data_IF_697182801568
#
_entry.id   IF_697182801568
#
_cell.length_a   1.000
_cell.length_b   1.000
_cell.length_c   1.000
_cell.angle_alpha   90.00
_cell.angle_beta   90.00
_cell.angle_gamma   90.00
#
_symmetry.space_group_name_H-M   'P 1'
#
loop_
_entity.id
_entity.type
_entity.pdbx_description
1 polymer ?
#
# COMPACT_ATOMS: atom_id res chain seq x y z
N UNK A 1 -67.46 -35.92 6.52
CA UNK A 1 -66.48 -36.14 7.43
C UNK A 1 -64.92 -35.76 6.71
N UNK A 2 -64.24 -34.94 7.23
CA UNK A 2 -64.90 -33.97 7.90
C UNK A 2 -63.74 -33.22 7.35
N UNK A 3 -64.12 -31.84 7.21
CA UNK A 3 -63.34 -30.48 6.81
C UNK A 3 -62.76 -29.64 8.00
N UNK A 4 -61.24 -29.01 8.24
CA UNK A 4 -61.02 -28.36 8.91
C UNK A 4 -59.51 -27.84 8.19
N UNK A 5 -59.53 -26.64 7.59
CA UNK A 5 -59.82 -26.07 8.43
C UNK A 5 -59.44 -24.51 7.48
N UNK A 6 -59.59 -23.21 7.04
CA UNK A 6 -59.47 -22.40 6.55
C UNK A 6 -57.97 -21.73 7.45
N UNK A 7 -57.00 -20.93 6.40
CA UNK A 7 -56.66 -19.61 6.01
C UNK A 7 -55.42 -19.34 6.37
N UNK A 8 -55.17 -18.29 6.07
CA UNK A 8 -55.49 -17.02 5.85
C UNK A 8 -53.94 -16.32 4.94
N UNK A 9 -54.18 -16.46 3.33
CA UNK A 9 -53.72 -15.04 2.73
C UNK A 9 -52.32 -14.22 2.96
N UNK A 10 -51.63 -14.78 2.13
CA UNK A 10 -51.50 -13.49 0.91
C UNK A 10 -50.65 -12.51 1.00
N UNK A 11 -49.53 -12.12 0.77
CA UNK A 11 -49.16 -10.15 0.55
C UNK A 11 -47.39 -10.81 0.05
N UNK A 12 -47.63 -10.55 -1.93
CA UNK A 12 -47.49 -9.56 -2.25
C UNK A 12 -46.17 -9.67 -2.64
N UNK A 13 -45.47 -9.77 -3.73
CA UNK A 13 -45.78 -9.83 -5.25
C UNK A 13 -44.67 -10.09 -6.06
N UNK A 14 -45.27 -10.64 -7.16
CA UNK A 14 -44.18 -10.36 -8.74
C UNK A 14 -42.36 -11.40 -8.52
N UNK A 15 -42.26 -12.28 -8.77
CA UNK A 15 -42.67 -12.89 -10.00
C UNK A 15 -41.87 -12.18 -11.43
N UNK A 16 -40.60 -13.15 -11.56
CA UNK A 16 -40.52 -12.95 -13.12
C UNK A 16 -39.51 -12.05 -13.23
N UNK A 17 -37.97 -12.13 -13.97
CA UNK A 17 -37.76 -12.12 -15.08
C UNK A 17 -36.34 -13.00 -14.84
N UNK A 18 -36.21 -14.27 -15.80
CA UNK A 18 -35.08 -14.29 -16.96
C UNK A 18 -33.78 -14.85 -16.05
N UNK A 19 -33.90 -16.29 -16.40
CA UNK A 19 -32.82 -17.10 -16.59
C UNK A 19 -31.29 -16.66 -17.43
N UNK A 20 -30.46 -17.47 -17.59
CA UNK A 20 -29.25 -18.31 -16.72
C UNK A 20 -27.97 -18.05 -16.99
N UNK A 21 -27.63 -17.30 -15.93
CA UNK A 21 -26.00 -16.94 -16.15
C UNK A 21 -25.04 -17.46 -14.52
N UNK A 22 -25.64 -18.41 -13.82
CA UNK A 22 -25.24 -19.02 -13.03
C UNK A 22 -24.10 -20.43 -12.99
N UNK A 23 -24.36 -20.75 -13.97
CA UNK A 23 -23.45 -21.72 -14.02
C UNK A 23 -21.65 -21.48 -15.13
N UNK A 24 -21.48 -19.99 -15.15
CA UNK A 24 -20.07 -19.33 -15.95
C UNK A 24 -19.37 -19.17 -14.98
N UNK A 25 -19.21 -18.61 -13.74
CA UNK A 25 -18.25 -18.35 -12.87
C UNK A 25 -17.95 -18.76 -11.60
N UNK A 26 -17.88 -20.02 -11.90
CA UNK A 26 -17.26 -20.94 -10.94
C UNK A 26 -15.43 -21.54 -11.54
N UNK A 27 -15.10 -20.95 -12.53
CA UNK A 27 -14.21 -21.07 -12.93
C UNK A 27 -12.99 -19.68 -13.12
N UNK A 28 -13.35 -18.48 -11.90
CA UNK A 28 -12.79 -17.71 -12.34
C UNK A 28 -12.44 -16.66 -10.60
N UNK A 29 -13.14 -17.97 -9.92
CA UNK A 29 -12.57 -16.87 -8.12
C UNK A 29 -11.12 -18.15 -8.39
N UNK A 30 -9.90 -16.96 -8.80
CA UNK A 30 -8.33 -17.50 -8.43
C UNK A 30 -8.94 -16.51 -7.05
N UNK A 31 -8.72 -18.09 -6.21
CA UNK A 31 -8.39 -17.50 -4.53
C UNK A 31 -7.46 -16.49 -4.84
N UNK A 32 -7.61 -15.23 -4.42
CA UNK A 32 -6.79 -14.14 -3.53
C UNK A 32 -6.30 -14.86 -2.61
N UNK A 33 -5.30 -15.89 -2.32
CA UNK A 33 -5.15 -16.19 -1.04
C UNK A 33 -4.28 -14.82 -0.41
N UNK A 34 -4.28 -14.40 0.47
CA UNK A 34 -4.40 -13.24 1.29
C UNK A 34 -3.22 -13.82 2.17
N UNK A 35 -2.15 -13.24 1.12
CA UNK A 35 -0.55 -14.10 2.02
C UNK A 35 -0.25 -13.06 3.00
N UNK A 36 -0.29 -13.45 4.25
CA UNK A 36 -0.15 -12.58 5.53
C UNK A 36 1.24 -12.68 5.70
N UNK A 37 2.09 -11.49 5.24
CA UNK A 37 3.33 -10.95 5.33
C UNK A 37 3.49 -10.65 6.92
N UNK A 38 4.37 -11.78 7.81
CA UNK A 38 4.71 -10.56 9.05
C UNK A 38 5.13 -9.18 8.90
N UNK A 39 4.57 -8.56 8.84
CA UNK A 39 5.25 -6.60 9.29
C UNK A 39 5.10 -5.84 10.52
N UNK A 40 6.64 -5.64 11.27
CA UNK A 40 6.84 -4.73 11.92
C UNK A 40 7.22 -3.43 11.29
N UNK A 41 6.52 -2.59 11.60
CA UNK A 41 6.22 -0.86 11.28
C UNK A 41 6.30 0.06 12.67
N UNK A 42 7.81 0.44 12.81
CA UNK A 42 8.03 1.64 13.79
C UNK A 42 7.34 2.79 13.13
N UNK A 43 6.80 3.99 13.22
CA UNK A 43 6.64 4.99 12.69
C UNK A 43 6.79 6.21 13.88
N UNK A 44 7.53 7.14 13.76
CA UNK A 44 7.60 8.53 15.12
C UNK A 44 7.24 9.63 13.80
N UNK A 45 6.00 10.68 14.44
CA UNK A 45 5.69 11.88 13.85
C UNK A 45 5.40 12.63 15.08
N UNK A 46 6.63 13.82 14.46
CA UNK A 46 6.33 14.86 15.09
C UNK A 46 6.06 16.28 14.44
N UNK A 47 5.36 17.15 14.89
CA UNK A 47 4.85 18.39 14.74
C UNK A 47 5.64 20.05 15.72
N UNK A 48 6.11 20.72 15.05
CA UNK A 48 6.45 21.50 15.89
C UNK A 48 6.89 23.42 14.90
N UNK A 49 6.02 23.87 15.32
CA UNK A 49 6.02 25.58 14.64
C UNK A 49 5.53 24.99 13.04
N UNK A 50 4.94 24.80 12.80
CA UNK A 50 4.61 24.27 11.21
C UNK A 50 5.78 23.52 10.50
N UNK A 51 6.29 23.13 11.02
CA UNK A 51 7.41 21.70 10.77
C UNK A 51 6.76 20.41 11.52
N UNK A 52 6.91 19.50 10.04
CA UNK A 52 6.18 18.01 10.34
C UNK A 52 7.81 16.80 9.92
N UNK A 53 8.17 16.53 10.78
CA UNK A 53 9.28 15.20 10.86
C UNK A 53 8.36 13.85 11.33
N UNK A 54 8.43 13.15 10.27
CA UNK A 54 8.46 11.95 10.12
C UNK A 54 8.94 10.76 9.88
N UNK A 55 9.52 10.43 11.12
CA UNK A 55 10.54 8.73 10.07
C UNK A 55 9.60 7.57 10.24
N UNK A 56 10.68 6.26 9.21
CA UNK A 56 9.62 5.25 9.35
C UNK A 56 10.90 3.82 9.31
N UNK A 57 10.43 2.89 10.19
CA UNK A 57 11.67 1.85 9.96
C UNK A 57 10.51 1.00 9.70
N UNK A 58 10.61 -0.43 8.34
CA UNK A 58 10.00 -1.41 8.38
C UNK A 58 10.91 -2.71 8.04
N UNK A 59 10.33 -3.41 9.18
CA UNK A 59 10.77 -5.13 8.79
C UNK A 59 9.69 -5.79 8.08
N UNK A 60 9.86 -6.69 7.03
CA UNK A 60 9.09 -7.65 6.49
C UNK A 60 9.65 -8.69 6.21
N UNK A 61 8.83 -9.73 7.15
CA UNK A 61 9.07 -11.21 7.18
C UNK A 61 8.70 -11.60 5.85
N UNK A 62 9.45 -12.77 5.57
CA UNK A 62 8.93 -13.64 4.33
C UNK A 62 7.43 -13.97 4.47
N UNK A 63 6.48 -14.57 3.22
CA UNK A 63 5.06 -15.28 3.59
C UNK A 63 5.79 -16.34 3.79
N UNK A 64 6.65 -17.51 4.21
CA UNK A 64 7.25 -18.41 4.08
C UNK A 64 8.16 -18.60 4.92
N UNK A 65 7.75 -19.61 5.88
CA UNK A 65 9.31 -19.69 6.93
C UNK A 65 10.79 -19.93 5.89
N UNK A 66 10.26 -20.70 5.44
CA UNK A 66 11.73 -21.22 4.47
C UNK A 66 12.49 -20.16 3.57
N UNK A 67 11.68 -18.69 3.35
CA UNK A 67 12.32 -18.20 2.95
C UNK A 67 12.73 -16.78 3.45
N UNK A 68 13.69 -17.42 5.17
CA UNK A 68 13.91 -16.47 5.84
C UNK A 68 14.88 -14.99 5.48
N UNK A 69 15.59 -16.06 4.49
CA UNK A 69 16.51 -15.07 3.90
C UNK A 69 15.90 -13.42 3.08
N UNK A 70 14.50 -14.05 2.43
CA UNK A 70 14.15 -12.58 1.88
C UNK A 70 13.68 -11.70 2.59
N UNK A 71 13.66 -11.69 4.00
CA UNK A 71 13.55 -10.70 5.00
C UNK A 71 13.65 -9.78 4.37
N UNK A 72 13.02 -8.22 4.52
CA UNK A 72 13.23 -6.82 4.04
C UNK A 72 13.24 -5.81 5.01
N UNK A 73 13.90 -4.92 5.52
CA UNK A 73 14.23 -4.04 6.28
C UNK A 73 14.16 -2.78 4.89
N UNK A 74 13.83 -1.61 6.09
CA UNK A 74 13.64 -0.36 5.11
C UNK A 74 13.27 1.00 5.85
N UNK A 75 14.09 1.99 5.68
CA UNK A 75 13.89 3.31 6.55
C UNK A 75 13.29 4.38 5.53
N UNK A 76 12.26 5.13 6.18
CA UNK A 76 12.05 6.35 5.49
C UNK A 76 12.07 7.41 6.51
N UNK A 77 12.57 9.10 5.94
CA UNK A 77 11.37 9.79 6.48
C UNK A 77 11.48 11.02 5.58
N UNK A 78 10.59 12.09 6.26
CA UNK A 78 10.10 13.48 5.61
C UNK A 78 10.21 14.16 6.67
N UNK A 79 10.80 15.67 5.79
CA UNK A 79 10.79 16.95 6.81
C UNK A 79 9.84 17.38 5.90
N UNK A 80 8.77 18.55 6.11
CA UNK A 80 8.27 19.19 5.85
C UNK A 80 7.49 20.58 6.45
N UNK A 81 7.78 21.66 5.49
CA UNK A 81 7.14 22.78 6.37
C UNK A 81 5.67 23.36 5.86
N UNK A 82 4.86 23.83 6.80
CA UNK A 82 3.62 24.35 6.60
C UNK A 82 3.88 25.42 5.73
N UNK A 83 3.01 25.38 4.11
CA UNK A 83 2.60 26.40 3.50
C UNK A 83 1.18 27.53 3.70
N UNK A 84 0.42 26.46 3.88
CA UNK A 84 -0.83 27.29 3.81
C UNK A 84 -1.78 25.81 4.54
N UNK A 85 -2.40 26.43 5.92
CA UNK A 85 -3.77 25.43 6.03
C UNK A 85 -3.65 24.55 5.51
N UNK A 86 -2.72 23.33 6.43
CA UNK A 86 -2.81 21.92 6.21
C UNK A 86 -2.24 21.64 4.93
N UNK A 87 -1.26 22.40 4.05
CA UNK A 87 -0.59 22.12 3.07
C UNK A 87 0.98 22.31 3.18
N UNK A 88 1.80 21.16 3.21
CA UNK A 88 3.10 20.91 3.22
C UNK A 88 3.82 20.85 2.52
N UNK A 89 5.32 21.56 2.71
CA UNK A 89 5.97 21.53 1.45
C UNK A 89 7.36 20.91 2.27
N UNK A 90 8.32 19.87 1.62
CA UNK A 90 9.30 19.07 1.80
C UNK A 90 10.00 18.54 1.15
N UNK A 91 10.70 17.17 1.90
CA UNK A 91 11.73 16.47 1.32
C UNK A 91 11.62 15.14 2.18
N UNK A 92 11.46 13.80 1.49
CA UNK A 92 11.34 12.84 1.76
C UNK A 92 12.67 11.85 1.30
N UNK A 93 13.20 11.13 2.02
CA UNK A 93 13.98 10.05 1.86
C UNK A 93 13.54 8.66 2.05
N UNK A 94 13.79 7.63 1.59
CA UNK A 94 13.58 6.41 1.72
C UNK A 94 14.94 5.57 0.90
N UNK A 95 15.38 4.35 2.58
CA UNK A 95 16.24 3.20 1.90
C UNK A 95 15.54 1.95 2.20
N UNK A 96 15.60 0.91 1.25
CA UNK A 96 15.82 -0.64 1.08
C UNK A 96 16.84 -0.96 1.58
N UNK A 97 17.33 -1.90 2.38
CA UNK A 97 18.69 -2.45 2.26
C UNK A 97 18.38 -3.68 1.20
N UNK A 98 19.72 -4.40 1.17
CA UNK A 98 19.99 -4.95 0.08
C UNK A 98 18.99 -6.61 1.26
N UNK A 99 18.26 -7.04 0.13
CA UNK A 99 17.62 -8.62 0.36
C UNK A 99 17.88 -9.68 -0.30
N UNK A 100 17.91 -11.00 -0.12
CA UNK A 100 17.81 -12.20 -0.84
C UNK A 100 16.19 -12.38 -1.76
N UNK A 101 16.22 -12.83 -2.98
CA UNK A 101 15.38 -12.93 -3.50
C UNK A 101 15.09 -14.38 -4.32
N UNK A 102 14.48 -15.10 -3.35
CA UNK A 102 14.90 -16.43 -3.53
C UNK A 102 14.94 -17.45 -5.10
N UNK A 103 13.71 -16.65 -5.14
CA UNK A 103 13.06 -17.38 -6.94
C UNK A 103 14.15 -16.89 -7.77
N UNK A 104 15.19 -15.61 -7.50
CA UNK A 104 16.10 -15.09 -8.45
C UNK A 104 17.94 -16.13 -8.04
N UNK A 105 17.88 -16.22 -6.76
CA UNK A 105 18.65 -17.09 -6.51
C UNK A 105 19.72 -16.01 -6.26
N UNK A 106 19.33 -14.82 -5.94
CA UNK A 106 20.49 -13.58 -5.96
C UNK A 106 19.95 -12.08 -4.89
N UNK A 107 20.90 -11.82 -4.61
CA UNK A 107 20.84 -10.31 -3.47
C UNK A 107 20.36 -9.34 -4.32
N UNK A 108 19.55 -8.63 -4.29
CA UNK A 108 19.10 -7.58 -4.73
C UNK A 108 19.43 -6.47 -3.85
N UNK A 109 20.38 -5.52 -5.22
CA UNK A 109 21.17 -4.29 -3.98
C UNK A 109 20.41 -3.52 -3.32
N UNK A 110 21.19 -2.92 -2.05
CA UNK A 110 20.10 -2.13 -1.43
C UNK A 110 19.54 -0.25 -3.10
N UNK A 111 18.58 -0.20 -2.23
CA UNK A 111 17.66 1.20 -3.11
C UNK A 111 17.46 2.29 -2.32
N UNK A 112 18.17 3.54 -2.28
CA UNK A 112 18.29 4.96 -2.20
C UNK A 112 17.39 5.73 -2.90
N UNK A 113 16.21 6.45 -2.17
CA UNK A 113 15.44 7.13 -2.76
C UNK A 113 15.13 8.39 -1.58
N UNK A 114 15.18 9.97 -2.40
CA UNK A 114 15.20 11.07 -2.08
C UNK A 114 14.32 11.97 -3.17
N UNK A 115 13.62 12.83 -2.45
CA UNK A 115 13.21 14.04 -3.15
C UNK A 115 11.84 15.12 -2.56
N UNK A 116 11.67 15.39 -3.37
CA UNK A 116 10.88 16.70 -2.95
C UNK A 116 9.41 15.88 -2.53
N UNK A 117 8.52 16.64 -1.36
CA UNK A 117 6.90 15.91 -1.28
C UNK A 117 6.20 16.88 -1.27
N UNK A 118 4.93 16.92 -1.80
CA UNK A 118 3.54 17.98 -1.47
C UNK A 118 2.75 17.26 -0.82
N UNK A 119 2.17 17.71 0.89
CA UNK A 119 1.04 16.69 1.22
C UNK A 119 0.23 17.37 1.82
N UNK A 120 -1.04 17.61 1.96
CA UNK A 120 -2.06 17.59 2.56
C UNK A 120 -3.02 16.66 3.38
N UNK A 121 -3.33 17.46 4.60
CA UNK A 121 -4.08 17.00 5.25
C UNK A 121 -5.89 17.04 5.17
N UNK A 122 -6.18 15.77 4.58
CA UNK A 122 -7.41 15.77 4.41
C UNK A 122 -8.14 15.88 5.11
N UNK A 123 -8.19 14.88 6.02
CA UNK A 123 -8.28 14.93 7.90
C UNK A 123 -7.68 14.58 8.69
N UNK A 124 -8.08 14.37 10.42
CA UNK A 124 -7.01 14.18 11.37
C UNK A 124 -6.34 12.75 10.75
N UNK A 125 -7.33 12.11 9.89
CA UNK A 125 -6.94 10.63 9.67
C UNK A 125 -6.34 9.84 8.65
N UNK A 126 -6.28 11.55 7.50
CA UNK A 126 -6.16 10.56 6.14
C UNK A 126 -5.22 12.02 5.68
N UNK A 127 -4.20 11.44 5.55
CA UNK A 127 -3.00 12.40 4.69
C UNK A 127 -3.52 12.17 3.05
N UNK A 128 -3.03 13.01 2.04
CA UNK A 128 -3.15 12.86 0.36
C UNK A 128 -1.47 13.63 0.01
N UNK A 129 -0.94 13.30 -0.85
CA UNK A 129 0.49 13.95 -1.93
C UNK A 129 0.50 13.40 -2.90
N UNK A 130 1.73 14.03 -3.40
CA UNK A 130 2.55 13.38 -4.36
C UNK A 130 3.84 13.71 -3.82
N UNK A 131 4.51 13.24 -4.08
CA UNK A 131 6.03 12.50 -4.15
C UNK A 131 6.80 12.41 -4.69
N UNK A 132 7.90 12.81 -5.50
CA UNK A 132 8.86 12.96 -6.83
C UNK A 132 10.30 12.55 -6.27
N UNK A 133 10.10 11.26 -5.62
CA UNK A 133 11.22 10.56 -5.29
C UNK A 133 12.06 10.07 -6.53
N UNK A 134 13.40 10.58 -6.79
CA UNK A 134 14.29 10.02 -7.49
C UNK A 134 15.26 9.14 -6.99
N UNK A 135 15.97 8.23 -7.55
CA UNK A 135 16.77 7.15 -7.00
C UNK A 135 17.97 7.74 -6.75
N UNK A 136 18.63 7.75 -5.42
CA UNK A 136 20.11 7.99 -5.42
C UNK A 136 21.36 7.30 -5.71
N UNK A 137 20.56 6.29 -5.23
CA UNK A 137 22.07 5.42 -5.68
C UNK A 137 21.36 4.22 -5.75
N UNK A 138 21.91 2.64 -5.43
CA UNK A 138 22.21 1.49 -5.49
C UNK A 138 23.80 0.87 -5.61
N UNK A 139 24.20 0.15 -4.91
CA UNK A 139 25.17 -1.22 -5.91
C UNK A 139 24.67 -1.59 -6.73
N UNK A 140 24.93 -2.34 -8.20
CA UNK A 140 24.95 -3.34 -8.67
C UNK A 140 24.28 -3.02 -10.27
N UNK A 141 24.18 -3.83 -11.12
CA UNK A 141 23.69 -3.92 -12.49
C UNK A 141 22.65 -3.20 -12.73
N UNK A 142 21.85 -2.83 -11.86
CA UNK A 142 20.41 -2.07 -12.05
C UNK A 142 20.82 -0.42 -11.39
N UNK A 143 21.90 -0.08 -10.65
CA UNK A 143 21.77 0.80 -9.74
C UNK A 143 22.06 1.96 -10.23
N UNK A 144 22.43 2.71 -11.46
CA UNK A 144 22.64 3.81 -11.96
C UNK A 144 21.38 5.08 -11.74
N UNK A 145 22.07 5.76 -11.07
CA UNK A 145 21.52 7.22 -10.33
C UNK A 145 20.65 7.58 -11.71
N UNK A 146 19.28 7.87 -11.36
CA UNK A 146 18.82 8.90 -12.64
C UNK A 146 17.94 7.35 -13.38
N UNK A 147 18.44 5.92 -13.69
CA UNK A 147 17.56 5.16 -14.33
C UNK A 147 16.34 4.99 -14.03
N UNK A 148 15.59 5.52 -14.81
CA UNK A 148 14.21 5.19 -14.31
C UNK A 148 13.68 4.02 -15.62
N UNK A 149 14.19 2.97 -15.46
CA UNK A 149 14.05 1.94 -15.74
C UNK A 149 12.75 1.03 -15.26
N UNK A 150 11.40 1.22 -15.37
CA UNK A 150 10.12 0.82 -15.53
C UNK A 150 9.30 2.00 -13.90
N UNK A 151 10.03 3.09 -13.82
CA UNK A 151 9.32 4.40 -12.95
C UNK A 151 9.06 5.23 -13.72
N UNK A 152 7.96 5.39 -13.92
CA UNK A 152 7.72 6.58 -15.34
C UNK A 152 8.14 8.06 -14.29
N UNK A 153 8.77 9.10 -15.22
CA UNK A 153 9.24 10.49 -14.37
C UNK A 153 8.31 11.15 -13.77
N UNK A 154 7.76 11.68 -12.57
CA UNK A 154 6.89 12.27 -12.26
C UNK A 154 6.45 12.07 -10.91
N UNK A 155 5.30 13.21 -10.09
CA UNK A 155 4.86 12.43 -8.70
C UNK A 155 4.54 11.31 -8.50
N UNK A 156 4.58 10.74 -7.99
CA UNK A 156 3.60 9.53 -7.43
C UNK A 156 2.63 10.06 -6.35
N UNK A 157 1.18 10.29 -6.84
CA UNK A 157 0.15 10.19 -5.75
C UNK A 157 -0.08 9.25 -5.23
N UNK A 158 -0.29 9.67 -3.38
CA UNK A 158 -0.69 8.90 -2.62
C UNK A 158 -1.67 9.56 -1.79
N UNK A 159 -2.18 8.57 -1.09
CA UNK A 159 -3.09 8.21 0.13
C UNK A 159 -2.65 7.46 1.39
N UNK A 160 -2.52 7.82 2.68
CA UNK A 160 -2.06 7.63 3.94
C UNK A 160 -3.09 7.85 4.63
N UNK A 161 -3.38 6.54 5.53
CA UNK A 161 -4.52 6.63 6.59
C UNK A 161 -3.82 6.10 7.53
N UNK A 162 -4.40 6.99 8.90
CA UNK A 162 -3.45 7.34 10.07
C UNK A 162 -4.88 6.54 10.94
N UNK A 163 -4.08 5.55 11.97
CA UNK A 163 -5.64 4.52 12.79
C UNK A 163 -4.66 5.06 14.09
#
# INVERSE_FOLDING_TARGET
MTIRGAGLIAAAGVMFACTPACAQVIAAAETAYLVVRPEVRVKTDEHVEGLWLRTTATVRAPSETWRADETSSGYGFSLQKEVIGHTWLGLSGYTQEARFDADRGMIRDTRHYAGARLSFEASDHVEMGFAWLRRLRGRGYMSTPGSNRGIKPGPKAYMQVHF
#
